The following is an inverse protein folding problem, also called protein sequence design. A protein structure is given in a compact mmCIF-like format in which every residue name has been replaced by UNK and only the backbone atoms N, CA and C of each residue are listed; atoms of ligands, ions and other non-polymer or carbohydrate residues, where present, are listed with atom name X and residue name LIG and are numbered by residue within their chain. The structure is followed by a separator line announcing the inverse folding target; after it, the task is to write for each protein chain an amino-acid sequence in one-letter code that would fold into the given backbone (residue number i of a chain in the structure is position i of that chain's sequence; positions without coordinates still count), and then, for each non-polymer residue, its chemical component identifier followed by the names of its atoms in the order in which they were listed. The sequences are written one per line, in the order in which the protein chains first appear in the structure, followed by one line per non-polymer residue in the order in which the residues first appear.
data_IF_418942254613
#
_entry.id   IF_418942254613
#
_cell.length_a   1.000
_cell.length_b   1.000
_cell.length_c   1.000
_cell.angle_alpha   90.00
_cell.angle_beta   90.00
_cell.angle_gamma   90.00
#
_symmetry.space_group_name_H-M   'P 1'
#
loop_
_entity.id
_entity.type
_entity.pdbx_description
1 polymer ?
#
# COMPACT_ATOMS: atom_id res chain seq x y z
N UNK A 1 -15.24 -26.27 -18.33
CA UNK A 1 -15.51 -26.73 -17.58
C UNK A 1 -13.92 -27.05 -17.03
N UNK A 2 -12.76 -27.52 -18.11
CA UNK A 2 -11.50 -27.30 -18.04
C UNK A 2 -11.14 -25.96 -16.99
N UNK A 3 -11.14 -24.97 -16.69
CA UNK A 3 -10.73 -24.00 -15.77
C UNK A 3 -11.21 -23.86 -14.40
N UNK A 4 -11.78 -25.16 -13.83
CA UNK A 4 -11.86 -25.07 -12.68
C UNK A 4 -11.13 -26.31 -12.24
N UNK A 5 -10.25 -27.22 -13.15
CA UNK A 5 -9.38 -28.12 -12.39
C UNK A 5 -7.66 -27.61 -12.16
N UNK A 6 -7.32 -26.77 -12.77
CA UNK A 6 -5.90 -25.93 -12.60
C UNK A 6 -5.44 -25.19 -11.30
N UNK A 7 -7.02 -24.77 -10.85
CA UNK A 7 -7.42 -23.71 -9.60
C UNK A 7 -7.26 -24.89 -7.88
N UNK A 8 -7.43 -26.19 -8.60
CA UNK A 8 -7.20 -27.15 -7.83
C UNK A 8 -5.42 -27.71 -7.13
N UNK A 9 -4.78 -27.69 -8.57
CA UNK A 9 -3.76 -27.92 -7.84
C UNK A 9 -2.88 -26.94 -7.04
N UNK A 10 -2.91 -25.82 -7.31
CA UNK A 10 -2.48 -24.27 -6.98
C UNK A 10 -2.80 -23.80 -5.35
N UNK A 11 -4.20 -24.32 -5.39
CA UNK A 11 -4.57 -24.44 -3.80
C UNK A 11 -4.05 -25.36 -2.63
N UNK A 12 -3.15 -26.31 -3.29
CA UNK A 12 -2.12 -27.25 -2.06
C UNK A 12 -0.90 -26.41 -1.61
N UNK A 13 -0.73 -25.21 -2.53
CA UNK A 13 0.57 -24.88 -2.34
C UNK A 13 0.79 -23.67 -1.61
N UNK A 14 -0.61 -22.80 -1.84
CA UNK A 14 -0.32 -21.55 -0.97
C UNK A 14 -2.21 -21.62 -0.53
N UNK A 15 -1.79 -21.04 0.95
CA UNK A 15 -2.78 -20.79 1.59
C UNK A 15 -2.85 -19.38 2.08
N UNK A 16 -3.76 -18.49 1.05
CA UNK A 16 -3.96 -17.17 1.23
C UNK A 16 -4.88 -16.81 -0.15
N UNK A 17 -5.13 -17.06 -1.01
CA UNK A 17 -5.35 -16.28 -2.28
C UNK A 17 -7.20 -16.45 -1.98
N UNK A 18 -7.85 -15.59 -2.00
CA UNK A 18 -9.65 -14.91 -1.57
C UNK A 18 -9.35 -15.12 -2.80
N UNK A 19 -10.55 -15.99 -3.59
CA UNK A 19 -11.22 -16.22 -4.80
C UNK A 19 -11.43 -14.87 -5.71
N UNK A 20 -11.84 -14.30 -5.08
CA UNK A 20 -11.78 -13.01 -6.22
C UNK A 20 -10.88 -12.35 -6.35
N UNK A 21 -8.95 -12.58 -5.59
CA UNK A 21 -8.09 -11.74 -6.65
C UNK A 21 -8.08 -13.53 -7.40
N UNK A 22 -7.98 -14.38 -7.40
CA UNK A 22 -8.03 -15.41 -8.49
C UNK A 22 -8.66 -15.36 -9.88
N UNK A 23 -9.84 -14.70 -9.38
CA UNK A 23 -10.69 -14.51 -10.63
C UNK A 23 -9.81 -12.75 -11.12
N UNK A 24 -10.04 -11.81 -10.27
CA UNK A 24 -9.03 -11.13 -11.45
C UNK A 24 -8.25 -11.31 -12.11
N UNK A 25 -7.00 -12.13 -11.38
CA UNK A 25 -5.61 -12.94 -12.11
C UNK A 25 -6.00 -13.34 -13.19
N UNK A 26 -7.03 -14.26 -13.08
CA UNK A 26 -7.33 -15.19 -14.22
C UNK A 26 -8.42 -13.81 -15.59
N UNK A 27 -8.78 -13.09 -15.60
CA UNK A 27 -9.44 -12.03 -15.71
C UNK A 27 -8.00 -11.05 -16.51
N UNK A 28 -6.95 -10.79 -15.58
CA UNK A 28 -5.99 -9.95 -16.45
C UNK A 28 -4.98 -11.16 -16.99
N UNK A 29 -4.88 -12.20 -17.23
CA UNK A 29 -3.70 -13.15 -17.43
C UNK A 29 -3.92 -13.45 -18.66
N UNK A 30 -2.89 -12.98 -19.99
CA UNK A 30 -2.42 -13.90 -20.84
C UNK A 30 -2.95 -14.51 -22.05
N UNK A 31 -4.87 -13.61 -22.49
CA UNK A 31 -5.16 -14.46 -23.79
C UNK A 31 -5.11 -13.35 -24.77
N UNK A 32 -4.63 -11.84 -24.33
CA UNK A 32 -3.73 -11.27 -25.46
C UNK A 32 -2.80 -11.44 -26.43
N UNK A 33 -1.73 -11.52 -25.49
CA UNK A 33 -0.41 -11.92 -25.96
C UNK A 33 -0.14 -13.07 -27.18
N UNK A 34 -0.85 -14.15 -26.76
CA UNK A 34 -1.12 -15.50 -27.48
C UNK A 34 -2.12 -15.05 -28.81
N UNK A 35 -2.92 -14.54 -29.03
CA UNK A 35 -3.68 -14.23 -30.22
C UNK A 35 -2.91 -13.04 -30.88
N UNK A 36 -2.15 -11.97 -30.11
CA UNK A 36 -1.46 -11.41 -30.92
C UNK A 36 0.17 -12.04 -31.80
N UNK A 37 0.87 -13.10 -31.29
CA UNK A 37 1.43 -13.43 -31.53
C UNK A 37 1.31 -14.37 -32.91
N UNK A 38 -0.35 -15.16 -32.74
CA UNK A 38 -0.82 -16.14 -33.91
C UNK A 38 -0.82 -15.35 -35.12
N UNK A 39 -1.25 -13.97 -34.45
CA UNK A 39 -2.19 -13.11 -36.06
C UNK A 39 -0.43 -12.70 -36.60
N UNK A 40 0.46 -12.24 -35.66
CA UNK A 40 1.83 -12.10 -36.38
C UNK A 40 2.31 -13.18 -37.24
N UNK A 41 2.31 -14.41 -36.67
CA UNK A 41 2.76 -15.68 -37.17
C UNK A 41 2.12 -15.61 -38.79
N UNK A 42 1.15 -15.35 -39.47
CA UNK A 42 0.42 -15.43 -41.03
C UNK A 42 1.27 -15.28 -41.81
N UNK A 43 1.60 -16.17 -42.46
CA UNK A 43 2.62 -15.92 -43.86
C UNK A 43 2.70 -14.99 -45.26
N UNK A 44 3.72 -14.05 -45.60
CA UNK A 44 3.12 -13.22 -46.33
C UNK A 44 2.65 -13.52 -47.69
N UNK A 45 2.31 -14.37 -48.24
CA UNK A 45 1.75 -14.86 -49.60
C UNK A 45 0.12 -14.84 -49.61
N UNK A 46 -0.43 -14.41 -48.41
CA UNK A 46 -2.14 -14.10 -48.66
C UNK A 46 -2.36 -12.50 -49.15
N UNK A 47 -3.64 -12.78 -50.09
CA UNK A 47 -3.45 -11.27 -50.84
C UNK A 47 -4.50 -10.33 -50.00
N UNK A 48 -5.21 -10.98 -48.94
CA UNK A 48 -6.44 -10.09 -48.05
C UNK A 48 -5.61 -10.01 -46.60
N UNK A 49 -4.63 -10.39 -46.38
CA UNK A 49 -3.36 -10.02 -45.22
C UNK A 49 -3.72 -8.44 -44.36
N UNK A 50 -3.59 -7.51 -44.88
CA UNK A 50 -3.90 -6.22 -44.69
C UNK A 50 -5.39 -6.17 -44.03
N UNK A 51 -6.58 -6.28 -44.37
CA UNK A 51 -7.58 -6.84 -44.25
C UNK A 51 -8.04 -7.28 -43.00
N UNK A 52 -7.44 -8.58 -43.07
CA UNK A 52 -7.35 -9.49 -41.80
C UNK A 52 -6.60 -8.99 -40.83
N UNK A 53 -5.32 -8.73 -40.69
CA UNK A 53 -4.56 -7.72 -39.63
C UNK A 53 -5.19 -6.40 -39.52
N UNK A 54 -5.80 -5.72 -39.98
CA UNK A 54 -6.71 -5.03 -39.31
C UNK A 54 -7.89 -4.83 -38.59
N UNK A 55 -8.32 -6.08 -38.74
CA UNK A 55 -9.66 -6.79 -38.05
C UNK A 55 -9.70 -7.04 -36.90
N UNK A 56 -8.00 -8.22 -36.84
CA UNK A 56 -7.73 -8.80 -36.07
C UNK A 56 -7.43 -7.76 -34.85
N UNK A 57 -6.27 -6.39 -35.46
CA UNK A 57 -5.93 -5.79 -34.49
C UNK A 57 -6.95 -4.55 -33.50
N UNK A 58 -8.40 -4.65 -34.57
CA UNK A 58 -9.06 -3.64 -33.80
C UNK A 58 -10.03 -4.81 -32.97
N UNK A 59 -9.76 -5.77 -32.90
CA UNK A 59 -10.50 -6.72 -32.14
C UNK A 59 -9.82 -7.16 -30.90
N UNK A 60 -8.53 -7.23 -30.77
CA UNK A 60 -7.26 -6.82 -29.96
C UNK A 60 -7.64 -5.77 -29.01
N UNK A 61 -7.65 -4.79 -29.97
CA UNK A 61 -7.52 -3.52 -28.88
C UNK A 61 -8.51 -3.14 -28.57
N UNK A 62 -9.55 -3.64 -28.82
CA UNK A 62 -11.12 -3.00 -28.68
C UNK A 62 -11.15 -3.62 -26.92
N UNK A 63 -10.77 -5.08 -26.91
CA UNK A 63 -10.67 -6.69 -26.11
C UNK A 63 -9.81 -6.00 -24.94
N UNK A 64 -9.06 -4.71 -25.44
CA UNK A 64 -7.96 -4.31 -24.40
C UNK A 64 -8.55 -3.18 -23.57
N UNK A 65 -8.75 -2.74 -23.96
CA UNK A 65 -9.45 -1.17 -23.72
C UNK A 65 -10.88 -1.55 -22.57
N UNK A 66 -11.60 -2.66 -23.68
CA UNK A 66 -13.07 -2.87 -22.84
C UNK A 66 -12.34 -3.34 -21.05
N UNK A 67 -11.41 -4.47 -21.57
CA UNK A 67 -11.07 -5.32 -19.60
C UNK A 67 -10.37 -3.90 -18.96
N UNK A 68 -9.18 -3.13 -19.28
CA UNK A 68 -8.91 -2.19 -18.55
C UNK A 68 -9.66 -1.06 -17.82
N UNK A 69 -11.08 -0.78 -18.90
CA UNK A 69 -12.06 -0.05 -18.49
C UNK A 69 -12.57 -0.65 -17.03
N UNK A 70 -13.32 -2.09 -17.79
CA UNK A 70 -14.30 -2.91 -17.05
C UNK A 70 -13.71 -3.52 -15.23
N UNK A 71 -12.16 -3.82 -15.31
CA UNK A 71 -11.35 -3.94 -14.43
C UNK A 71 -11.87 -3.03 -13.26
N UNK A 72 -11.68 -1.79 -12.83
CA UNK A 72 -11.90 -0.97 -11.99
C UNK A 72 -13.31 -1.30 -11.97
N UNK A 73 -14.06 -0.85 -12.57
CA UNK A 73 -16.11 -1.50 -12.18
C UNK A 73 -16.21 -2.93 -12.05
N UNK A 74 -15.64 -4.05 -12.32
CA UNK A 74 -15.80 -5.11 -11.57
C UNK A 74 -15.16 -5.33 -10.44
N UNK A 75 -13.95 -4.44 -9.84
CA UNK A 75 -13.09 -4.68 -8.68
C UNK A 75 -13.93 -3.98 -7.68
N UNK A 76 -14.73 -2.75 -7.90
CA UNK A 76 -15.76 -1.94 -7.44
C UNK A 76 -17.03 -2.45 -7.10
N UNK A 77 -17.42 -3.74 -7.78
CA UNK A 77 -18.72 -4.32 -7.76
C UNK A 77 -18.21 -5.52 -6.42
N UNK A 78 -17.11 -5.99 -6.44
CA UNK A 78 -17.03 -7.17 -5.79
C UNK A 78 -16.49 -6.70 -4.76
N UNK A 79 -16.47 -5.55 -3.94
CA UNK A 79 -16.00 -5.01 -2.80
C UNK A 79 -14.69 -4.99 -2.79
N UNK A 80 -13.59 -4.91 -3.62
CA UNK A 80 -12.15 -5.15 -3.64
C UNK A 80 -11.51 -3.82 -3.38
N UNK A 81 -12.29 -3.01 -3.98
CA UNK A 81 -11.51 -1.36 -3.94
C UNK A 81 -12.29 -0.84 -2.40
N UNK A 82 -12.56 -1.71 -1.50
CA UNK A 82 -12.92 -1.48 -0.33
C UNK A 82 -11.20 -0.83 0.61
N UNK A 83 -11.19 -0.07 0.15
CA UNK A 83 -10.75 0.92 1.46
C UNK A 83 -11.27 0.30 2.69
N UNK A 84 -10.60 -0.42 3.26
CA UNK A 84 -11.33 -1.24 4.64
C UNK A 84 -12.30 0.85 5.26
N UNK A 85 -13.24 0.41 5.78
CA UNK A 85 -13.99 1.63 5.52
C UNK A 85 -13.54 2.16 7.39
N UNK A 86 -12.24 2.74 7.21
CA UNK A 86 -11.66 3.28 8.74
C UNK A 86 -13.16 3.92 9.07
N UNK A 87 -13.28 4.00 10.83
CA UNK A 87 -14.70 4.56 11.70
C UNK A 87 -14.29 6.02 10.50
N UNK A 88 -15.24 6.54 10.14
CA UNK A 88 -15.69 7.99 10.24
C UNK A 88 -14.46 8.65 11.32
N UNK A 89 -15.11 9.04 12.43
CA UNK A 89 -14.61 9.49 13.84
C UNK A 89 -13.50 9.10 14.35
N UNK A 90 -12.77 7.83 13.71
CA UNK A 90 -11.10 7.64 13.45
C UNK A 90 -10.16 8.69 12.55
N UNK A 91 -11.07 8.84 11.06
CA UNK A 91 -10.33 9.74 10.47
C UNK A 91 -10.70 10.89 10.66
N UNK A 92 -11.44 11.68 11.33
CA UNK A 92 -11.72 12.88 12.39
C UNK A 92 -11.26 12.72 12.88
N UNK A 93 -11.06 12.58 14.14
CA UNK A 93 -9.98 12.49 14.85
C UNK A 93 -8.11 12.70 14.88
N UNK A 94 -7.72 11.70 14.06
CA UNK A 94 -6.84 12.05 13.01
C UNK A 94 -6.38 13.45 12.27
N UNK A 95 -7.23 13.43 11.42
CA UNK A 95 -7.41 14.69 10.80
C UNK A 95 -7.07 16.13 11.71
N UNK A 96 -7.99 16.16 12.53
CA UNK A 96 -7.77 17.19 13.61
C UNK A 96 -6.78 17.57 14.63
N UNK A 97 -6.54 15.73 14.74
CA UNK A 97 -4.52 15.81 15.43
C UNK A 97 -3.57 16.39 14.36
N UNK A 98 -3.74 15.91 13.44
CA UNK A 98 -2.86 16.03 12.26
C UNK A 98 -2.89 17.95 11.50
N UNK A 99 -4.42 18.29 11.44
CA UNK A 99 -4.27 20.12 11.64
C UNK A 99 -3.24 20.59 12.54
N UNK A 100 -4.17 19.84 13.84
CA UNK A 100 -3.16 21.20 15.40
C UNK A 100 -2.01 20.77 15.08
N UNK A 101 -1.05 19.80 14.82
CA UNK A 101 0.31 19.67 15.15
C UNK A 101 0.56 20.51 13.89
N UNK A 102 0.08 20.55 13.09
CA UNK A 102 0.65 21.46 11.72
C UNK A 102 0.61 22.85 12.50
N UNK A 103 -0.76 23.04 13.07
CA UNK A 103 -0.71 24.49 13.51
C UNK A 103 0.67 24.48 14.54
N UNK A 104 0.46 23.85 15.64
CA UNK A 104 1.86 23.93 16.52
C UNK A 104 3.26 24.28 15.67
N UNK A 105 3.59 22.90 14.88
CA UNK A 105 4.86 23.89 13.94
C UNK A 105 4.93 25.14 13.57
N UNK A 106 3.71 25.54 12.96
CA UNK A 106 3.66 26.52 12.16
C UNK A 106 3.77 28.17 13.16
N UNK A 107 3.13 27.80 14.56
CA UNK A 107 3.51 29.13 15.62
C UNK A 107 5.00 28.75 15.94
N UNK A 108 5.49 27.91 16.34
CA UNK A 108 6.94 27.52 17.08
C UNK A 108 7.48 28.57 15.34
N UNK A 109 7.42 28.17 14.21
CA UNK A 109 8.19 28.98 13.06
C UNK A 109 7.84 30.53 12.87
N UNK A 110 6.86 30.69 13.36
CA UNK A 110 6.85 32.30 13.70
C UNK A 110 7.54 33.00 14.88
N UNK A 111 7.41 32.41 15.96
CA UNK A 111 8.44 32.49 17.07
C UNK A 111 9.89 32.80 16.82
N UNK A 112 10.36 31.59 16.30
CA UNK A 112 11.36 31.72 15.52
C UNK A 112 12.02 32.85 14.80
N UNK A 113 11.02 33.17 13.94
CA UNK A 113 11.45 34.22 12.73
C UNK A 113 10.96 35.69 13.60
N UNK A 114 10.83 35.36 14.80
CA UNK A 114 10.80 36.94 16.02
C UNK A 114 9.33 37.82 15.29
N UNK A 115 8.30 36.80 14.49
CA UNK A 115 6.72 37.65 14.33
C UNK A 115 6.05 37.50 15.41
N UNK A 116 6.46 36.75 16.49
CA UNK A 116 5.18 36.63 17.18
C UNK A 116 6.02 37.43 18.90
N UNK A 117 5.47 38.07 19.59
CA UNK A 117 5.98 38.63 20.92
C UNK A 117 6.17 37.04 22.34
N UNK A 118 6.94 36.63 23.11
CA UNK A 118 7.20 35.84 23.75
C UNK A 118 5.76 35.38 24.77
N UNK A 119 4.98 35.84 24.77
CA UNK A 119 3.95 35.53 25.62
C UNK A 119 2.37 35.38 24.65
N UNK A 120 2.73 35.72 23.56
CA UNK A 120 1.66 35.47 22.53
C UNK A 120 1.57 34.16 21.99
N UNK A 121 3.32 33.90 21.89
CA UNK A 121 3.17 32.27 21.48
C UNK A 121 2.76 31.60 22.79
N UNK A 122 3.31 31.70 23.75
CA UNK A 122 3.21 31.28 24.80
C UNK A 122 1.64 30.42 25.26
N UNK A 123 1.03 31.84 25.49
CA UNK A 123 -0.32 31.48 25.74
C UNK A 123 -1.12 30.78 24.42
N UNK A 124 -0.51 30.39 22.83
CA UNK A 124 -1.56 29.97 22.11
C UNK A 124 -0.80 28.40 22.33
N UNK A 125 0.16 28.80 22.03
CA UNK A 125 1.55 27.02 22.30
C UNK A 125 0.61 26.15 23.30
N UNK A 126 0.11 26.47 25.02
CA UNK A 126 -0.12 26.28 25.64
C UNK A 126 -1.37 25.74 25.32
N UNK A 127 -2.45 26.33 24.44
CA UNK A 127 -3.68 26.11 24.31
C UNK A 127 -3.46 25.19 22.96
N UNK A 128 -2.77 25.01 22.14
CA UNK A 128 -2.31 23.77 20.85
C UNK A 128 -1.95 22.84 21.80
N UNK A 129 -1.40 22.83 22.43
CA UNK A 129 -0.14 21.67 23.15
C UNK A 129 -1.66 20.72 23.89
N UNK A 130 -2.46 21.50 24.65
CA UNK A 130 -3.44 21.08 25.55
C UNK A 130 -4.56 20.49 24.68
N UNK A 131 -4.82 20.85 23.53
CA UNK A 131 -5.91 20.23 22.16
C UNK A 131 -5.14 18.91 21.76
N UNK A 132 -3.69 19.09 21.39
CA UNK A 132 -3.44 18.15 20.89
C UNK A 132 -3.33 16.41 22.04
N UNK A 133 -2.78 16.60 23.26
CA UNK A 133 -2.91 15.84 24.46
C UNK A 133 -4.52 15.21 24.19
N UNK A 134 -5.67 16.38 24.30
CA UNK A 134 -7.20 15.63 24.59
C UNK A 134 -7.25 15.03 23.06
N UNK A 135 -6.54 15.49 21.76
CA UNK A 135 -6.90 14.72 20.79
C UNK A 135 -6.09 13.36 20.77
N UNK A 136 -5.23 12.89 21.22
CA UNK A 136 -4.69 12.01 21.08
C UNK A 136 -4.82 11.49 22.35
N UNK A 137 -5.35 11.47 23.26
CA UNK A 137 -6.35 11.06 24.11
C UNK A 137 -7.42 10.09 23.62
N UNK A 138 -8.38 10.92 22.99
CA UNK A 138 -9.79 10.42 22.99
C UNK A 138 -9.41 9.61 21.34
N UNK A 139 -8.19 9.65 20.38
CA UNK A 139 -7.73 8.30 19.87
C UNK A 139 -7.36 7.75 19.88
N UNK A 140 -6.58 7.48 21.42
CA UNK A 140 -6.40 5.99 22.01
C UNK A 140 -7.56 5.49 22.51
N UNK A 141 -8.55 5.95 23.25
CA UNK A 141 -9.10 5.36 23.88
C UNK A 141 -10.12 4.77 22.77
N UNK A 142 -10.56 5.48 21.55
CA UNK A 142 -11.33 5.32 20.18
C UNK A 142 -10.41 3.57 19.78
N UNK A 143 -8.84 3.99 19.67
CA UNK A 143 -8.18 2.56 19.42
C UNK A 143 -7.87 1.32 20.69
N UNK A 144 -8.67 1.36 21.67
CA UNK A 144 -8.68 0.95 22.52
C UNK A 144 -9.91 -0.52 22.63
N UNK A 145 -11.13 0.68 22.30
CA UNK A 145 -12.57 0.26 21.95
C UNK A 145 -12.55 -0.70 20.46
N UNK A 146 -11.47 -0.27 19.75
CA UNK A 146 -12.01 -1.28 18.47
C UNK A 146 -10.25 -1.51 18.31
N UNK A 147 -10.33 -2.85 18.80
CA UNK A 147 -8.68 -3.81 19.12
C UNK A 147 -8.56 -4.23 17.61
N UNK A 148 -8.91 -4.20 16.55
CA UNK A 148 -9.23 -4.92 15.49
C UNK A 148 -8.36 -3.60 14.35
N UNK A 149 -9.28 -2.49 14.63
CA UNK A 149 -8.46 -1.27 13.77
C UNK A 149 -7.23 -0.99 14.71
N UNK A 150 -6.72 -1.16 16.00
CA UNK A 150 -5.84 -0.96 16.34
C UNK A 150 -4.60 -1.43 15.65
N UNK A 151 -4.47 -2.89 15.80
CA UNK A 151 -3.74 -4.02 14.80
C UNK A 151 -3.60 -3.43 13.47
N UNK A 152 -4.60 -2.78 12.65
CA UNK A 152 -4.15 -2.64 11.49
C UNK A 152 -3.14 -1.06 11.74
N UNK A 153 -3.70 -0.61 12.02
CA UNK A 153 -2.51 0.88 12.17
C UNK A 153 -1.21 0.57 12.68
N UNK A 154 -1.37 -0.19 13.90
CA UNK A 154 0.03 -0.96 14.33
C UNK A 154 1.29 -1.73 13.03
N UNK A 155 0.63 -2.38 12.41
CA UNK A 155 0.70 -3.52 11.27
C UNK A 155 1.16 -1.97 9.98
N UNK A 156 0.47 -1.66 9.99
CA UNK A 156 0.59 -0.49 8.68
C UNK A 156 2.07 0.77 9.06
N UNK A 157 1.95 0.96 10.13
CA UNK A 157 3.08 1.99 11.06
C UNK A 157 4.43 1.04 10.66
N UNK A 158 4.48 -0.26 11.15
CA UNK A 158 5.72 -1.10 11.35
C UNK A 158 6.19 -1.53 9.97
N UNK A 159 5.12 -1.66 8.77
CA UNK A 159 5.45 -1.60 7.57
C UNK A 159 6.22 -0.13 6.76
N UNK A 160 6.06 0.75 7.55
CA UNK A 160 6.23 2.10 6.88
C UNK A 160 7.39 2.19 7.31
N UNK A 161 7.94 2.14 8.64
CA UNK A 161 9.29 1.64 9.34
C UNK A 161 10.29 1.15 8.83
N UNK A 162 9.81 -0.57 8.09
CA UNK A 162 10.51 -1.06 7.80
C UNK A 162 11.05 -0.85 6.14
N UNK A 163 9.95 0.11 5.43
CA UNK A 163 10.24 0.62 4.23
C UNK A 163 11.00 1.82 4.38
N UNK A 164 10.90 2.64 5.37
CA UNK A 164 12.10 3.74 5.60
C UNK A 164 13.21 3.32 5.94
N UNK A 165 13.43 1.85 6.84
CA UNK A 165 14.73 1.55 6.83
C UNK A 165 15.45 1.04 6.29
N UNK A 166 14.42 0.40 5.10
CA UNK A 166 14.63 -0.24 3.87
C UNK A 166 15.68 1.08 2.88
N UNK A 167 14.65 2.06 2.85
CA UNK A 167 15.19 3.19 2.02
C UNK A 167 17.22 3.81 2.46
N UNK A 168 17.00 3.85 3.77
CA UNK A 168 18.23 4.10 4.36
C UNK A 168 19.19 3.21 4.17
N UNK A 169 19.46 1.78 3.96
CA UNK A 169 20.26 1.12 3.79
C UNK A 169 20.52 1.41 2.45
N UNK A 170 19.89 1.63 1.61
CA UNK A 170 20.27 2.12 0.32
C UNK A 170 21.14 3.24 0.00
N UNK A 171 20.56 4.39 1.01
CA UNK A 171 21.67 5.16 0.78
C UNK A 171 22.79 5.45 1.74
N UNK A 172 22.81 4.20 2.48
CA UNK A 172 23.87 3.97 2.87
C UNK A 172 25.05 3.02 2.05
N UNK A 173 24.21 2.26 0.98
CA UNK A 173 25.31 1.48 0.28
C UNK A 173 25.68 2.62 -1.25
N UNK A 174 24.68 3.55 -1.51
CA UNK A 174 25.08 4.41 -2.24
C UNK A 174 25.77 5.37 -2.11
N UNK A 175 25.96 5.36 -0.70
CA UNK A 175 27.23 6.38 0.03
C UNK A 175 28.18 5.74 0.21
N UNK A 176 28.95 4.04 -0.38
CA UNK A 176 29.62 3.38 -0.46
C UNK A 176 30.22 2.88 1.32
N UNK A 177 29.02 3.06 2.28
CA UNK A 177 29.60 3.16 3.70
C UNK A 177 29.41 1.87 4.02
N UNK A 178 28.61 1.13 2.92
CA UNK A 178 28.03 -0.58 3.30
C UNK A 178 28.53 -1.14 2.07
N UNK A 179 28.75 -2.58 2.33
CA UNK A 179 29.35 -3.93 1.32
C UNK A 179 27.92 -4.20 0.91
N UNK A 180 27.93 -5.00 -0.80
CA UNK A 180 27.10 -5.35 -1.36
C UNK A 180 26.48 -6.40 -0.43
N UNK A 181 27.39 -7.30 0.12
CA UNK A 181 27.12 -8.83 1.12
C UNK A 181 26.10 -7.74 2.70
N UNK A 182 26.54 -6.77 2.60
CA UNK A 182 26.29 -6.66 4.12
C UNK A 182 24.90 -5.90 3.88
N UNK A 183 24.69 -5.31 2.38
CA UNK A 183 22.94 -4.75 2.22
C UNK A 183 22.36 -5.64 1.89
N UNK A 184 22.72 -7.34 1.22
CA UNK A 184 21.80 -8.09 1.23
C UNK A 184 21.75 -8.70 2.47
N UNK A 185 22.27 -8.91 3.59
CA UNK A 185 21.89 -9.37 4.96
C UNK A 185 21.01 -8.86 5.63
N UNK A 186 20.68 -7.33 5.53
CA UNK A 186 20.32 -6.23 6.28
C UNK A 186 18.63 -6.56 5.61
N UNK A 187 18.85 -6.40 3.95
CA UNK A 187 17.63 -6.34 3.18
C UNK A 187 16.82 -8.02 3.39
N UNK A 188 17.38 -8.78 3.54
CA UNK A 188 16.95 -10.42 3.96
C UNK A 188 16.43 -10.29 5.12
N UNK A 189 16.83 -10.07 6.46
CA UNK A 189 16.18 -9.22 7.81
C UNK A 189 15.13 -8.37 7.63
N UNK A 190 15.11 -7.71 7.03
CA UNK A 190 14.06 -6.43 6.85
C UNK A 190 12.79 -7.38 5.79
N UNK A 191 13.22 -8.12 4.78
CA UNK A 191 12.35 -9.19 4.48
C UNK A 191 11.59 -10.46 5.44
N UNK A 192 12.33 -10.53 5.89
CA UNK A 192 11.89 -11.63 6.43
C UNK A 192 10.70 -11.18 8.25
N UNK A 193 11.41 -9.57 8.59
CA UNK A 193 9.96 -9.43 9.23
C UNK A 193 9.01 -8.62 9.22
N UNK A 194 8.73 -8.74 7.34
CA UNK A 194 7.61 -7.93 6.92
C UNK A 194 6.61 -9.50 6.33
N UNK A 195 7.21 -10.85 5.99
CA UNK A 195 6.78 -12.01 5.98
C UNK A 195 5.87 -12.39 7.05
N UNK A 196 6.57 -12.27 8.03
CA UNK A 196 6.53 -12.64 9.70
C UNK A 196 4.66 -12.71 9.59
N UNK A 197 4.02 -13.73 10.01
CA UNK A 197 2.55 -13.72 10.51
C UNK A 197 2.22 -12.99 11.29
N UNK A 198 1.26 -12.18 11.21
CA UNK A 198 1.12 -10.90 12.20
C UNK A 198 0.32 -11.84 13.23
N UNK A 199 0.79 -12.86 14.36
CA UNK A 199 0.84 -13.19 15.72
C UNK A 199 1.15 -12.41 16.70
N UNK A 200 1.30 -12.34 17.77
CA UNK A 200 1.32 -11.77 18.63
C UNK A 200 3.17 -11.50 19.15
N UNK A 201 4.24 -11.06 18.75
CA UNK A 201 5.14 -10.62 19.72
C UNK A 201 5.75 -9.94 20.21
N UNK A 202 5.14 -9.99 21.06
CA UNK A 202 5.67 -8.63 22.40
C UNK A 202 7.16 -8.84 22.41
N UNK A 203 7.57 -8.64 21.83
CA UNK A 203 9.50 -8.50 22.43
C UNK A 203 9.58 -8.01 22.57
N UNK A 204 9.98 -8.39 24.42
CA UNK A 204 10.04 -8.13 25.66
C UNK A 204 11.55 -6.86 24.67
N UNK A 205 11.76 -6.05 24.65
CA UNK A 205 13.15 -5.15 25.26
C UNK A 205 13.62 -4.91 26.03
N UNK A 206 14.32 -6.07 26.63
CA UNK A 206 14.78 -6.04 28.16
C UNK A 206 16.03 -4.92 27.54
N UNK A 207 16.06 -3.91 28.47
CA UNK A 207 17.09 -2.84 28.15
C UNK A 207 17.82 -2.77 29.33
N UNK A 208 19.42 -3.58 29.23
CA UNK A 208 20.37 -3.44 30.10
C UNK A 208 20.89 -2.58 30.38
N UNK A 209 20.29 -2.23 32.18
CA UNK A 209 20.59 -0.91 32.97
C UNK A 209 22.30 -0.22 32.72
#
# INVERSE_FOLDING_TARGET
VTVYGLGSILQGVRRGVDRAHLHVMIWGGLRGAVSLALVLSIPLQVVERRQLLAMSFGVVLFTLLAQATTIPMVLARLGLTSKKATPLEYERIQGQLLATRSAGRHIDHLYQEGALLPVAWETVKEEVDQRQEELSDRLRELLGEHPGLRDQVISLARIEVLRAQRAALDELARAGLLSDEALSELEAEIDAKLEAPHDDEVVDIEIPA
#
